data_IF_901847717065
#
_entry.id   IF_901847717065
#
_cell.length_a   1.000
_cell.length_b   1.000
_cell.length_c   1.000
_cell.angle_alpha   90.00
_cell.angle_beta   90.00
_cell.angle_gamma   90.00
#
_symmetry.space_group_name_H-M   'P 1'
#
loop_
_entity.id
_entity.type
_entity.pdbx_description
1 polymer ?
#
# COMPACT_ATOMS: atom_id res chain seq x y z
N UNK A 1 -25.49 5.88 6.36
CA UNK A 1 -25.19 4.86 7.34
C UNK A 1 -24.24 4.28 6.66
N UNK A 2 -23.04 3.95 6.89
CA UNK A 2 -21.56 3.00 6.51
C UNK A 2 -21.29 2.61 7.73
N UNK A 3 -21.54 1.50 7.53
CA UNK A 3 -21.06 0.40 9.02
C UNK A 3 -18.98 0.36 8.40
N UNK A 4 -18.71 0.94 9.42
CA UNK A 4 -17.17 1.04 9.19
C UNK A 4 -16.93 -0.22 10.08
N UNK A 5 -16.26 -1.23 10.08
CA UNK A 5 -15.63 -2.12 11.08
C UNK A 5 -14.58 -2.46 10.93
N UNK A 6 -14.14 -1.45 12.14
CA UNK A 6 -13.06 -2.15 13.25
C UNK A 6 -11.18 -1.63 12.81
N UNK A 7 -11.69 -0.04 12.99
CA UNK A 7 -10.37 0.19 13.25
C UNK A 7 -10.40 1.70 13.90
N UNK A 8 -9.78 1.49 15.07
CA UNK A 8 -10.04 2.61 16.12
C UNK A 8 -8.42 3.22 16.16
N UNK A 9 -8.90 4.90 15.48
CA UNK A 9 -7.62 5.69 15.06
C UNK A 9 -7.60 6.28 16.55
N UNK A 10 -6.38 6.58 17.49
CA UNK A 10 -5.90 7.26 17.99
C UNK A 10 -4.94 8.44 17.51
N UNK A 11 -5.50 9.85 18.23
CA UNK A 11 -4.73 11.00 17.96
C UNK A 11 -4.17 11.33 18.39
N UNK A 12 -2.93 11.45 18.86
CA UNK A 12 -2.56 11.94 20.14
C UNK A 12 -2.40 13.16 19.68
N UNK A 13 -2.38 14.33 20.84
CA UNK A 13 -2.15 15.95 20.94
C UNK A 13 -0.94 16.08 21.85
N UNK A 14 0.04 15.98 21.51
CA UNK A 14 1.91 16.08 22.45
C UNK A 14 2.12 17.59 22.57
N UNK A 15 2.23 17.89 23.93
CA UNK A 15 2.24 19.14 24.20
C UNK A 15 2.89 19.04 25.25
N UNK A 16 3.92 20.69 25.65
CA UNK A 16 4.90 20.69 26.56
C UNK A 16 4.45 21.26 27.67
N UNK A 17 4.40 21.08 29.34
CA UNK A 17 4.08 21.39 30.42
C UNK A 17 3.92 23.00 30.75
N UNK A 18 5.03 23.32 30.13
CA UNK A 18 4.85 25.03 29.85
C UNK A 18 4.15 25.11 28.96
N UNK A 19 3.22 24.83 27.79
CA UNK A 19 2.48 25.36 27.15
C UNK A 19 1.14 25.30 27.31
N UNK A 20 1.15 24.18 27.63
CA UNK A 20 -0.06 23.15 27.65
C UNK A 20 -1.01 22.57 26.16
N UNK A 21 -2.18 21.68 26.14
CA UNK A 21 -2.61 21.34 25.06
C UNK A 21 -3.01 22.59 24.14
N UNK A 22 -3.13 22.57 23.05
CA UNK A 22 -3.27 23.41 21.63
C UNK A 22 -5.35 23.49 21.45
N UNK A 23 -5.79 24.94 22.37
CA UNK A 23 -7.01 24.89 22.05
C UNK A 23 -7.75 25.37 21.22
N UNK A 24 -7.20 25.32 20.02
CA UNK A 24 -7.95 25.58 18.93
C UNK A 24 -8.09 23.93 17.99
N UNK A 25 -6.67 22.66 18.27
CA UNK A 25 -7.01 21.81 17.83
C UNK A 25 -7.88 20.91 18.61
N UNK A 26 -8.19 21.15 19.91
CA UNK A 26 -9.06 20.71 20.77
C UNK A 26 -10.68 20.91 19.71
N UNK A 27 -10.63 22.16 19.33
CA UNK A 27 -12.17 22.97 18.71
C UNK A 27 -12.20 21.49 17.48
N UNK A 28 -11.39 21.86 17.00
CA UNK A 28 -11.21 21.09 15.61
C UNK A 28 -11.36 19.81 15.60
N UNK A 29 -10.75 18.70 16.43
CA UNK A 29 -11.00 17.80 16.57
C UNK A 29 -12.33 17.04 17.22
N UNK A 30 -12.62 18.09 18.20
CA UNK A 30 -14.14 17.83 18.98
C UNK A 30 -15.43 18.22 17.50
N UNK A 31 -15.08 18.86 16.36
CA UNK A 31 -15.98 19.03 14.96
C UNK A 31 -16.03 17.70 14.07
N UNK A 32 -13.85 17.25 13.94
CA UNK A 32 -14.02 16.09 13.11
C UNK A 32 -14.97 14.91 13.81
N UNK A 33 -14.93 14.74 15.17
CA UNK A 33 -15.85 13.76 16.06
C UNK A 33 -17.40 13.87 15.43
N UNK A 34 -17.61 14.64 15.69
CA UNK A 34 -19.23 15.16 15.79
C UNK A 34 -19.09 14.76 14.27
N UNK A 35 -18.69 14.83 13.41
CA UNK A 35 -18.85 14.69 11.05
C UNK A 35 -18.49 13.31 11.11
N UNK A 36 -17.63 12.67 11.68
CA UNK A 36 -17.31 11.21 11.49
C UNK A 36 -18.02 9.87 12.44
N UNK A 37 -19.06 10.36 13.45
CA UNK A 37 -19.81 9.82 14.23
C UNK A 37 -18.54 9.00 15.49
N UNK A 38 -19.35 8.92 16.50
CA UNK A 38 -18.25 9.10 18.11
C UNK A 38 -17.56 7.97 18.25
N UNK A 39 -17.54 6.70 17.27
CA UNK A 39 -17.11 5.56 17.64
C UNK A 39 -15.99 5.00 16.67
N UNK A 40 -15.15 6.16 16.05
CA UNK A 40 -13.80 5.32 15.08
C UNK A 40 -12.75 6.08 15.30
N UNK A 41 -12.92 6.95 16.14
CA UNK A 41 -11.89 8.05 16.96
C UNK A 41 -11.73 8.37 18.11
N UNK A 42 -10.44 7.89 19.02
CA UNK A 42 -9.86 8.39 19.96
C UNK A 42 -8.84 9.53 19.93
N UNK A 43 -9.25 10.04 21.05
CA UNK A 43 -8.06 11.28 21.29
C UNK A 43 -7.38 11.44 23.02
N UNK A 44 -5.96 11.22 22.68
CA UNK A 44 -5.51 11.68 24.31
C UNK A 44 -4.27 12.41 24.20
N UNK A 45 -4.16 13.26 25.13
CA UNK A 45 -3.44 14.12 25.50
C UNK A 45 -1.91 13.47 26.03
N UNK A 46 -1.10 13.92 25.54
CA UNK A 46 0.46 13.62 26.15
C UNK A 46 1.35 14.61 26.53
N UNK A 47 2.17 14.56 27.72
CA UNK A 47 2.97 15.30 27.79
C UNK A 47 3.98 15.22 27.55
N UNK A 48 4.96 15.92 26.66
CA UNK A 48 6.35 15.05 26.42
C UNK A 48 7.43 15.10 27.40
N UNK A 49 7.31 16.25 28.40
CA UNK A 49 8.23 16.31 29.04
C UNK A 49 8.53 14.89 30.36
N UNK A 50 6.90 14.59 30.73
CA UNK A 50 6.51 13.38 31.83
C UNK A 50 6.89 12.01 30.82
N UNK A 51 7.27 11.72 29.20
CA UNK A 51 7.67 10.74 28.67
C UNK A 51 9.14 10.38 27.97
N UNK A 52 9.60 9.05 28.44
CA UNK A 52 10.32 9.02 27.42
C UNK A 52 10.62 8.72 25.96
N UNK A 53 9.27 8.06 25.80
CA UNK A 53 9.39 7.69 24.06
C UNK A 53 8.67 8.66 23.72
N UNK A 54 8.70 9.98 24.05
CA UNK A 54 8.15 11.23 23.46
C UNK A 54 9.65 12.36 23.47
N UNK A 55 10.73 11.35 23.58
CA UNK A 55 11.89 12.35 24.34
C UNK A 55 12.18 13.22 22.39
N UNK A 56 12.27 12.82 21.39
CA UNK A 56 12.40 13.70 20.19
C UNK A 56 11.48 14.72 20.30
N UNK A 57 10.68 14.69 20.84
CA UNK A 57 9.69 15.94 21.01
C UNK A 57 10.12 16.74 21.98
N UNK A 58 10.31 16.42 22.73
CA UNK A 58 10.70 17.50 23.95
C UNK A 58 11.70 19.05 23.42
N UNK A 59 11.24 19.75 23.60
CA UNK A 59 11.59 21.86 23.49
C UNK A 59 10.88 21.99 22.38
N UNK A 60 10.70 21.39 21.81
CA UNK A 60 9.75 22.08 20.52
C UNK A 60 7.95 22.22 20.85
N UNK A 61 7.94 23.32 20.17
CA UNK A 61 6.68 24.06 20.38
C UNK A 61 5.72 24.15 18.87
N UNK A 62 5.59 22.95 18.36
CA UNK A 62 4.95 22.57 17.07
C UNK A 62 3.99 21.76 16.81
N UNK A 63 2.56 21.62 17.01
CA UNK A 63 1.49 20.69 16.80
C UNK A 63 1.72 19.30 15.96
N UNK A 64 2.28 18.53 16.98
CA UNK A 64 2.71 16.73 16.53
C UNK A 64 1.64 16.44 17.11
N UNK A 65 1.16 15.43 15.91
CA UNK A 65 -0.25 14.47 15.88
C UNK A 65 0.69 12.85 15.82
N UNK A 66 0.39 11.97 16.56
CA UNK A 66 0.58 10.75 16.67
C UNK A 66 -0.60 9.99 16.16
N UNK A 67 -0.63 9.39 15.41
CA UNK A 67 -1.67 8.30 14.90
C UNK A 67 -1.13 6.78 15.18
N UNK A 68 -2.01 6.35 15.91
CA UNK A 68 -1.66 5.12 16.59
C UNK A 68 -3.17 3.86 15.99
N UNK A 69 -2.80 3.24 15.05
CA UNK A 69 -3.83 2.04 14.88
C UNK A 69 -3.36 1.16 16.51
N UNK A 70 -4.49 1.61 17.08
CA UNK A 70 -4.87 -0.16 18.27
C UNK A 70 -5.07 -1.19 17.47
N UNK A 71 -4.42 -2.36 17.44
CA UNK A 71 -4.98 -3.34 16.67
C UNK A 71 -5.51 -3.54 18.44
N UNK A 72 -7.25 -4.48 17.94
CA UNK A 72 -7.70 -4.90 19.29
C UNK A 72 -6.82 -5.58 19.41
N UNK A 73 -6.64 -5.69 21.13
CA UNK A 73 -6.10 -6.64 21.66
C UNK A 73 -7.59 -7.09 22.49
N UNK A 74 -7.80 -8.53 22.86
CA UNK A 74 -9.11 -8.32 23.92
C UNK A 74 -8.66 -7.88 25.70
N UNK A 75 -9.63 -6.67 25.35
CA UNK A 75 -9.87 -6.74 27.03
C UNK A 75 -10.01 -7.63 27.95
N UNK A 76 -9.35 -8.62 28.70
CA UNK A 76 -9.34 -9.09 29.48
C UNK A 76 -9.46 -7.76 30.52
N UNK A 77 -10.08 -7.76 31.63
CA UNK A 77 -10.20 -7.18 33.08
C UNK A 77 -10.46 -8.53 33.51
N UNK A 78 -9.56 -8.45 34.55
CA UNK A 78 -9.83 -9.07 35.96
C UNK A 78 -8.67 -9.37 36.50
N UNK A 79 -8.45 -8.62 38.22
CA UNK A 79 -7.03 -8.33 38.64
C UNK A 79 -6.99 -9.60 39.80
N UNK A 80 -5.78 -9.87 40.68
CA UNK A 80 -5.34 -10.41 41.82
C UNK A 80 -4.22 -11.76 41.29
N UNK A 81 -3.37 -11.86 41.62
CA UNK A 81 -2.61 -12.74 42.37
C UNK A 81 -1.86 -13.59 42.55
N UNK A 82 -0.45 -13.74 42.81
CA UNK A 82 0.29 -14.65 43.01
C UNK A 82 0.85 -15.22 42.32
N UNK A 83 2.42 -15.06 42.01
CA UNK A 83 3.72 -15.32 41.53
C UNK A 83 3.54 -17.58 41.44
N UNK A 84 4.63 -17.86 40.24
CA UNK A 84 6.18 -18.13 40.08
C UNK A 84 6.88 -18.30 38.84
N UNK A 85 8.38 -17.88 39.46
CA UNK A 85 9.05 -18.02 38.55
C UNK A 85 9.52 -19.20 37.88
N UNK A 86 9.84 -19.20 36.59
CA UNK A 86 10.66 -19.85 35.67
C UNK A 86 10.50 -20.07 33.88
N UNK A 87 11.10 -19.82 33.20
CA UNK A 87 12.93 -20.04 33.04
C UNK A 87 13.14 -19.05 31.66
N UNK A 88 14.35 -18.88 31.14
CA UNK A 88 14.61 -18.37 29.76
C UNK A 88 14.32 -19.45 29.06
N UNK A 89 13.55 -19.17 27.54
CA UNK A 89 14.63 -18.00 26.66
C UNK A 89 15.10 -18.76 25.29
N UNK A 90 14.79 -18.11 23.77
CA UNK A 90 14.82 -18.49 22.76
C UNK A 90 13.27 -18.72 22.12
N UNK A 91 12.64 -17.69 21.27
CA UNK A 91 12.74 -17.34 20.20
C UNK A 91 12.69 -17.94 19.01
N UNK A 92 12.59 -17.68 18.02
CA UNK A 92 11.76 -16.39 17.08
C UNK A 92 10.86 -16.66 16.04
N UNK A 93 9.73 -16.17 16.22
CA UNK A 93 9.16 -15.15 14.65
C UNK A 93 8.90 -15.68 13.53
N UNK A 94 7.77 -16.39 13.87
CA UNK A 94 6.90 -16.81 12.04
C UNK A 94 6.68 -15.48 11.40
N UNK A 95 7.63 -14.73 10.61
CA UNK A 95 7.67 -14.19 9.57
C UNK A 95 6.37 -13.52 9.79
N UNK A 96 6.70 -12.14 9.65
CA UNK A 96 5.55 -10.97 9.21
C UNK A 96 6.22 -10.85 7.82
N UNK A 97 5.92 -11.74 6.52
CA UNK A 97 5.86 -11.78 5.29
C UNK A 97 5.52 -10.33 4.60
N UNK A 98 6.30 -9.70 4.21
CA UNK A 98 6.13 -8.08 3.79
C UNK A 98 5.37 -8.48 2.59
N UNK A 99 3.89 -8.27 3.27
CA UNK A 99 2.33 -7.68 2.57
C UNK A 99 2.66 -6.89 1.08
N UNK A 100 2.51 -8.11 0.09
CA UNK A 100 2.48 -7.71 -1.36
C UNK A 100 0.75 -7.09 -1.55
N UNK A 101 1.36 -5.96 -2.40
CA UNK A 101 0.19 -5.08 -3.34
C UNK A 101 -0.06 -5.03 -4.21
N UNK A 102 -0.84 -4.88 -5.35
CA UNK A 102 -1.25 -4.84 -6.51
C UNK A 102 -1.90 -3.60 -6.89
N UNK A 103 -2.01 -2.72 -7.73
CA UNK A 103 -2.71 -2.20 -8.32
C UNK A 103 -4.27 -2.65 -8.97
N UNK A 104 -5.19 -2.29 -8.74
CA UNK A 104 -6.51 -2.73 -9.25
C UNK A 104 -7.33 -1.31 -9.65
N UNK A 105 -7.99 -1.16 -10.52
CA UNK A 105 -8.65 -0.36 -11.41
C UNK A 105 -10.28 -0.48 -11.44
N UNK A 106 -10.96 0.62 -11.03
CA UNK A 106 -12.71 -0.24 -10.87
C UNK A 106 -12.96 1.03 -12.68
N UNK A 107 -13.20 0.82 -13.61
CA UNK A 107 -12.82 1.69 -15.12
C UNK A 107 -14.14 2.49 -15.12
N UNK A 108 -14.24 3.92 -15.83
CA UNK A 108 -15.38 4.60 -15.72
C UNK A 108 -16.38 3.79 -16.52
N UNK A 109 -16.15 3.41 -17.42
CA UNK A 109 -17.98 2.44 -17.74
C UNK A 109 -18.65 1.80 -16.71
N UNK A 110 -17.23 0.74 -15.83
CA UNK A 110 -18.28 -0.15 -14.75
C UNK A 110 -18.65 1.21 -13.44
N UNK A 111 -18.29 2.60 -13.04
CA UNK A 111 -18.63 3.53 -12.65
C UNK A 111 -20.29 4.04 -13.00
N UNK A 112 -20.10 4.48 -14.23
CA UNK A 112 -21.09 5.13 -14.56
C UNK A 112 -22.53 4.00 -14.72
N UNK A 113 -22.00 2.46 -15.10
CA UNK A 113 -23.42 2.01 -14.65
C UNK A 113 -23.51 0.96 -13.22
N UNK A 114 -22.81 2.12 -12.28
CA UNK A 114 -23.57 2.01 -10.64
C UNK A 114 -22.94 0.31 -10.40
N UNK A 115 -21.78 0.09 -10.86
CA UNK A 115 -21.23 -1.46 -10.35
C UNK A 115 -20.09 -1.11 -9.58
N UNK A 116 -20.02 -0.07 -9.09
CA UNK A 116 -18.58 0.23 -8.05
C UNK A 116 -18.81 -0.65 -6.67
N UNK A 117 -20.28 -0.44 -6.37
CA UNK A 117 -20.12 -1.09 -4.81
C UNK A 117 -20.45 -2.39 -4.38
N UNK A 118 -20.95 -2.84 -6.00
CA UNK A 118 -21.06 -4.71 -5.90
C UNK A 118 -19.42 -4.68 -6.35
N UNK A 119 -18.81 -4.22 -7.13
CA UNK A 119 -17.49 -4.53 -7.61
C UNK A 119 -16.27 -5.27 -6.23
N UNK A 120 -17.01 -3.55 -5.34
CA UNK A 120 -15.67 -3.86 -4.08
C UNK A 120 -16.22 -4.95 -2.94
N UNK A 121 -17.64 -5.19 -3.17
CA UNK A 121 -18.08 -6.03 -2.20
C UNK A 121 -17.53 -7.69 -2.97
N UNK A 122 -17.01 -7.84 -3.96
CA UNK A 122 -17.08 -8.82 -4.79
C UNK A 122 -15.37 -9.04 -4.17
N UNK A 123 -14.46 -7.75 -4.63
CA UNK A 123 -13.10 -8.02 -4.43
C UNK A 123 -12.71 -8.48 -3.25
N UNK A 124 -13.63 -7.97 -1.64
CA UNK A 124 -13.53 -8.22 -0.31
C UNK A 124 -14.25 -9.84 -0.29
N UNK A 125 -14.99 -10.62 -1.28
CA UNK A 125 -15.38 -11.50 -0.24
C UNK A 125 -14.47 -12.86 -1.14
N UNK A 126 -14.32 -12.26 -2.32
CA UNK A 126 -12.74 -12.94 -3.02
C UNK A 126 -11.28 -13.20 -1.81
N UNK A 127 -11.58 -12.35 -0.96
CA UNK A 127 -10.40 -12.94 0.11
C UNK A 127 -9.69 -11.07 -0.14
N UNK A 128 -9.24 -10.16 -0.78
CA UNK A 128 -8.98 -9.23 -0.84
C UNK A 128 -8.98 -7.76 0.26
N UNK A 129 -8.02 -7.97 0.85
CA UNK A 129 -7.75 -6.77 1.96
C UNK A 129 -7.51 -5.34 0.80
N UNK A 130 -8.53 -4.15 1.12
CA UNK A 130 -8.64 -3.19 0.07
C UNK A 130 -7.97 -1.96 1.52
N UNK A 131 -6.57 -1.77 0.93
CA UNK A 131 -5.81 -0.87 1.52
C UNK A 131 -5.72 0.76 1.50
N UNK A 132 -6.46 1.03 -0.08
CA UNK A 132 -6.89 2.28 -0.42
C UNK A 132 -8.09 2.33 -1.22
N UNK A 133 -9.06 3.32 -1.84
CA UNK A 133 -9.77 3.57 -2.41
C UNK A 133 -10.12 4.84 -3.06
N UNK A 134 -9.74 5.13 -3.73
CA UNK A 134 -9.68 6.68 -4.25
C UNK A 134 -10.37 6.80 -5.46
N UNK A 135 -11.48 7.79 -5.45
CA UNK A 135 -11.93 7.95 -6.97
C UNK A 135 -11.66 8.99 -7.56
N UNK A 136 -11.30 9.21 -8.60
CA UNK A 136 -10.45 10.32 -9.22
C UNK A 136 -10.68 10.07 -11.14
N UNK A 137 -11.11 11.54 -11.24
CA UNK A 137 -10.70 11.13 -12.74
C UNK A 137 -8.84 11.32 -13.60
N UNK A 138 -8.65 10.43 -14.37
CA UNK A 138 -7.29 10.17 -14.19
C UNK A 138 -7.33 11.55 -15.80
N UNK A 139 -5.94 12.24 -15.50
CA UNK A 139 -5.06 12.96 -16.95
C UNK A 139 -5.13 12.23 -18.09
N UNK A 140 -4.99 12.81 -18.91
CA UNK A 140 -4.57 12.19 -20.39
C UNK A 140 -2.89 11.98 -20.73
N UNK A 141 -1.87 12.94 -19.75
CA UNK A 141 -0.83 12.97 -19.63
C UNK A 141 -0.50 11.61 -18.43
N UNK A 142 -1.33 11.10 -17.49
CA UNK A 142 -1.07 10.11 -16.80
C UNK A 142 -1.51 8.90 -17.37
N UNK A 143 -2.75 8.55 -18.07
CA UNK A 143 -2.57 7.54 -18.92
C UNK A 143 -1.71 6.96 -20.18
N UNK A 144 -1.43 7.98 -20.45
CA UNK A 144 -0.35 7.70 -21.73
C UNK A 144 1.21 7.33 -20.95
N UNK A 145 1.34 7.71 -19.99
CA UNK A 145 2.63 6.99 -18.99
C UNK A 145 2.10 5.61 -18.74
N UNK A 146 1.22 5.52 -18.43
CA UNK A 146 0.67 4.62 -17.76
C UNK A 146 0.28 3.05 -18.48
N UNK A 147 -0.30 3.30 -19.83
CA UNK A 147 -0.10 2.42 -21.13
C UNK A 147 1.01 2.50 -21.93
N UNK A 148 1.79 3.14 -21.88
CA UNK A 148 3.25 3.41 -22.46
C UNK A 148 3.40 2.24 -23.81
N UNK A 149 3.37 0.85 -22.78
CA UNK A 149 3.92 -0.27 -23.45
C UNK A 149 2.79 -0.35 -24.80
N UNK A 150 1.43 -0.10 -24.71
CA UNK A 150 0.39 -0.43 -25.47
C UNK A 150 0.55 0.76 -26.78
N UNK A 151 1.37 2.10 -26.38
CA UNK A 151 1.33 2.99 -27.53
C UNK A 151 1.31 3.04 -29.29
N UNK A 152 2.12 1.14 -29.35
CA UNK A 152 1.67 0.37 -31.03
C UNK A 152 0.55 0.52 -31.33
N UNK A 153 0.04 -0.24 -30.21
CA UNK A 153 -2.03 -1.17 -30.36
C UNK A 153 -2.72 0.29 -30.83
N UNK A 154 -3.59 -0.43 -32.10
CA UNK A 154 -4.52 0.57 -32.79
C UNK A 154 -5.43 0.81 -31.56
N UNK A 155 -5.76 -0.10 -30.55
CA UNK A 155 -6.96 0.58 -29.65
C UNK A 155 -5.99 1.64 -28.75
N UNK A 156 -4.97 1.94 -29.00
CA UNK A 156 -4.17 3.03 -27.13
C UNK A 156 -4.83 3.92 -27.46
N UNK A 157 -5.25 4.65 -28.42
CA UNK A 157 -6.21 6.44 -28.58
C UNK A 157 -7.36 6.16 -27.93
N UNK A 158 -8.28 5.01 -28.37
CA UNK A 158 -9.48 4.36 -27.85
C UNK A 158 -9.15 4.19 -26.26
N UNK A 159 -8.49 3.56 -25.63
CA UNK A 159 -8.31 2.96 -24.29
C UNK A 159 -8.24 4.40 -23.78
N UNK A 160 -7.00 5.22 -23.93
CA UNK A 160 -6.58 6.46 -23.21
C UNK A 160 -8.10 7.63 -23.30
N UNK A 161 -9.24 7.82 -24.30
CA UNK A 161 -9.95 8.34 -24.39
C UNK A 161 -11.14 7.87 -23.23
N UNK A 162 -10.82 6.39 -23.17
CA UNK A 162 -12.25 5.39 -21.97
C UNK A 162 -11.27 5.83 -20.78
N UNK A 163 -10.38 5.84 -20.58
CA UNK A 163 -9.55 5.96 -18.84
C UNK A 163 -10.03 7.59 -18.65
N UNK A 164 -9.84 8.46 -19.46
CA UNK A 164 -10.29 10.08 -19.46
C UNK A 164 -11.42 10.49 -18.90
N UNK A 165 -12.49 9.08 -19.63
CA UNK A 165 -14.00 9.91 -19.67
C UNK A 165 -14.96 9.72 -18.47
N UNK A 166 -14.14 10.05 -17.52
CA UNK A 166 -14.59 10.30 -16.07
C UNK A 166 -14.03 9.22 -15.52
N UNK A 167 -14.70 9.36 -13.66
CA UNK A 167 -14.49 8.65 -12.62
C UNK A 167 -13.60 7.52 -12.76
N UNK A 168 -12.57 6.92 -12.11
CA UNK A 168 -12.11 5.74 -11.71
C UNK A 168 -12.07 5.42 -10.15
N UNK A 169 -12.54 4.34 -9.67
CA UNK A 169 -11.75 3.90 -8.50
C UNK A 169 -10.46 3.00 -8.43
N UNK A 170 -9.15 3.73 -7.66
CA UNK A 170 -8.07 3.50 -7.87
C UNK A 170 -8.05 2.83 -6.26
N UNK A 171 -7.89 1.26 -6.44
CA UNK A 171 -8.09 0.56 -5.61
C UNK A 171 -6.29 0.07 -4.80
N UNK A 172 -5.62 0.07 -4.22
CA UNK A 172 -4.30 -0.80 -3.60
C UNK A 172 -5.01 -1.95 -2.92
N UNK A 173 -4.57 -3.26 -3.31
CA UNK A 173 -5.46 -4.39 -3.43
C UNK A 173 -4.19 -5.60 -2.32
N UNK A 174 -4.41 -5.80 -1.38
CA UNK A 174 -3.47 -6.64 -0.57
C UNK A 174 -4.30 -8.19 -0.18
N UNK A 175 -3.60 -8.94 -0.21
CA UNK A 175 -4.02 -10.52 0.17
C UNK A 175 -3.15 -11.02 1.26
N UNK A 176 -3.69 -10.97 2.51
CA UNK A 176 -3.33 -11.26 3.69
C UNK A 176 -3.50 -13.08 4.31
N UNK A 177 -4.15 -13.76 3.29
CA UNK A 177 -4.85 -14.92 3.32
C UNK A 177 -4.71 -15.76 1.71
N UNK A 178 -3.91 -17.45 2.03
CA UNK A 178 -3.09 -17.67 0.45
C UNK A 178 -2.14 -18.22 0.53
N UNK A 179 -1.56 -18.84 -0.47
CA UNK A 179 -0.63 -18.86 -0.86
C UNK A 179 -0.08 -18.57 -2.64
N UNK A 180 -0.98 -18.05 -2.64
CA UNK A 180 -1.33 -17.53 -4.31
C UNK A 180 -0.90 -15.89 -4.01
N UNK A 181 0.00 -15.50 -5.45
CA UNK A 181 0.69 -14.35 -4.97
C UNK A 181 -0.42 -13.20 -5.29
N UNK A 182 -0.54 -11.99 -4.70
CA UNK A 182 -1.86 -11.28 -4.64
C UNK A 182 -2.03 -10.74 -6.14
N UNK A 183 -1.42 -10.49 -7.34
CA UNK A 183 -1.25 -10.34 -8.57
C UNK A 183 -2.13 -11.57 -9.56
N UNK A 184 -1.23 -12.73 -9.31
CA UNK A 184 -2.00 -13.63 -9.74
C UNK A 184 -3.72 -13.84 -9.38
N UNK A 185 -3.83 -13.84 -7.63
CA UNK A 185 -5.23 -13.41 -7.50
C UNK A 185 -6.07 -12.56 -8.31
N UNK A 186 -5.58 -11.31 -8.21
CA UNK A 186 -6.10 -10.42 -8.55
C UNK A 186 -6.91 -10.95 -10.16
N UNK A 187 -5.27 -11.01 -11.07
CA UNK A 187 -6.25 -11.78 -12.02
C UNK A 187 -6.90 -12.85 -12.35
N UNK A 188 -6.63 -13.38 -11.92
CA UNK A 188 -7.38 -14.68 -11.62
C UNK A 188 -9.43 -14.65 -11.71
N UNK A 189 -9.53 -13.81 -10.72
CA UNK A 189 -10.93 -12.63 -10.06
C UNK A 189 -11.23 -12.08 -11.53
N UNK A 190 -10.36 -11.01 -12.35
CA UNK A 190 -11.08 -10.36 -13.04
C UNK A 190 -10.89 -11.13 -14.61
N UNK A 191 -10.45 -12.04 -14.58
CA UNK A 191 -10.61 -12.89 -16.21
C UNK A 191 -10.00 -12.64 -17.38
N UNK A 192 -9.99 -13.41 -18.45
CA UNK A 192 -9.84 -13.00 -19.58
C UNK A 192 -9.79 -11.58 -20.22
N UNK A 193 -8.75 -10.99 -20.67
CA UNK A 193 -8.72 -9.37 -21.13
C UNK A 193 -10.16 -8.89 -21.70
N UNK A 194 -10.51 -9.63 -22.59
CA UNK A 194 -11.86 -9.68 -23.31
C UNK A 194 -12.74 -10.18 -23.03
N UNK A 195 -13.86 -9.28 -22.61
CA UNK A 195 -15.43 -9.80 -22.41
C UNK A 195 -15.86 -10.51 -22.79
N UNK A 196 -15.87 -11.23 -24.03
CA UNK A 196 -16.56 -12.27 -24.55
C UNK A 196 -16.17 -13.68 -24.82
N UNK A 197 -14.46 -13.36 -24.46
CA UNK A 197 -13.91 -14.83 -24.16
C UNK A 197 -14.00 -14.70 -22.63
N UNK A 198 -14.23 -13.59 -21.83
CA UNK A 198 -14.30 -13.88 -20.70
C UNK A 198 -15.45 -14.64 -19.84
N UNK A 199 -16.90 -14.14 -20.70
CA UNK A 199 -17.95 -14.69 -20.67
C UNK A 199 -17.93 -16.75 -21.08
N UNK A 200 -17.23 -16.48 -22.01
CA UNK A 200 -17.19 -17.99 -22.96
C UNK A 200 -16.45 -18.95 -21.84
N UNK A 201 -15.39 -18.18 -21.61
CA UNK A 201 -14.30 -19.32 -20.65
C UNK A 201 -14.28 -19.19 -19.42
N UNK A 202 -14.66 -17.77 -18.87
CA UNK A 202 -14.98 -17.85 -16.93
C UNK A 202 -15.97 -16.59 -16.85
N UNK A 203 -17.03 -17.62 -16.95
CA UNK A 203 -18.43 -16.80 -16.48
C UNK A 203 -18.75 -15.64 -15.62
N UNK A 204 -17.95 -16.15 -14.67
CA UNK A 204 -18.29 -16.02 -13.02
C UNK A 204 -16.76 -14.94 -13.03
N UNK A 205 -16.00 -14.33 -13.63
CA UNK A 205 -15.01 -13.64 -13.82
C UNK A 205 -16.01 -11.94 -14.00
N UNK A 206 -14.89 -11.28 -13.21
CA UNK A 206 -15.53 -9.77 -13.12
C UNK A 206 -15.61 -9.16 -14.64
N UNK A 207 -14.88 -9.61 -15.57
CA UNK A 207 -15.00 -9.19 -16.89
C UNK A 207 -15.87 -9.62 -17.93
N UNK A 208 -16.21 -10.85 -17.07
CA UNK A 208 -17.74 -11.72 -17.64
C UNK A 208 -18.80 -11.08 -17.13
N UNK A 209 -19.14 -10.54 -16.22
CA UNK A 209 -20.25 -9.96 -15.35
C UNK A 209 -20.47 -8.74 -16.11
N UNK A 210 -19.15 -7.41 -15.75
CA UNK A 210 -19.25 -6.06 -15.75
C UNK A 210 -18.68 -5.72 -17.15
N UNK A 211 -17.58 -6.40 -17.86
CA UNK A 211 -17.02 -5.98 -19.15
C UNK A 211 -18.13 -5.89 -20.57
N UNK A 212 -17.99 -4.80 -21.03
CA UNK A 212 -19.32 -4.90 -22.26
C UNK A 212 -18.19 -5.58 -23.42
N UNK A 213 -17.50 -4.37 -24.37
CA UNK A 213 -16.84 -5.07 -25.35
C UNK A 213 -15.31 -4.24 -25.12
N UNK A 214 -14.21 -4.80 -26.05
CA UNK A 214 -12.83 -4.09 -25.90
C UNK A 214 -12.85 -2.67 -26.55
N UNK A 215 -12.30 -1.77 -25.82
CA UNK A 215 -11.62 -1.40 -24.15
C UNK A 215 -11.87 -1.57 -23.18
N UNK A 216 -13.62 -1.44 -23.12
CA UNK A 216 -14.59 -0.97 -21.62
C UNK A 216 -14.77 -3.17 -21.25
N UNK A 217 -14.14 -2.89 -20.27
CA UNK A 217 -13.90 -4.61 -19.43
C UNK A 217 -13.77 -4.39 -18.21
N UNK A 218 -14.50 -2.94 -17.92
CA UNK A 218 -14.88 -2.68 -16.09
C UNK A 218 -13.68 -2.38 -15.42
N UNK A 219 -12.31 -3.33 -15.82
CA UNK A 219 -11.35 -3.29 -14.37
C UNK A 219 -10.27 -3.52 -15.50
N UNK A 220 -9.21 -3.29 -14.59
CA UNK A 220 -7.92 -3.12 -14.69
C UNK A 220 -6.67 -3.96 -13.46
N UNK A 221 -5.91 -4.63 -13.75
CA UNK A 221 -5.08 -4.95 -12.83
C UNK A 221 -3.60 -5.27 -13.47
N UNK A 222 -2.42 -5.18 -12.46
CA UNK A 222 -1.11 -5.07 -13.19
C UNK A 222 -1.02 -6.84 -13.70
N UNK A 223 0.05 -6.93 -14.58
CA UNK A 223 0.49 -7.93 -15.01
C UNK A 223 1.45 -8.86 -14.37
N UNK A 224 2.26 -8.05 -13.51
CA UNK A 224 3.29 -9.02 -12.64
C UNK A 224 3.51 -8.04 -11.47
N UNK A 225 4.20 -8.64 -10.43
CA UNK A 225 4.84 -7.77 -9.77
C UNK A 225 5.42 -6.78 -9.99
N UNK A 226 6.27 -6.57 -11.11
CA UNK A 226 7.19 -5.19 -12.07
C UNK A 226 6.11 -4.27 -12.49
N UNK A 227 5.30 -4.24 -12.97
CA UNK A 227 3.91 -3.64 -13.47
C UNK A 227 3.31 -3.20 -12.06
N UNK A 228 3.01 -3.91 -11.19
CA UNK A 228 2.19 -3.40 -10.02
C UNK A 228 3.02 -2.55 -9.36
N UNK A 229 4.44 -2.25 -9.03
CA UNK A 229 5.17 -1.48 -8.51
C UNK A 229 5.57 -0.40 -9.13
N UNK A 230 5.43 -0.38 -10.55
CA UNK A 230 5.67 0.60 -11.60
C UNK A 230 4.30 1.38 -11.45
N UNK A 231 3.21 1.14 -11.73
CA UNK A 231 2.12 1.28 -11.67
C UNK A 231 1.20 2.09 -10.65
N UNK A 232 1.71 1.47 -9.13
CA UNK A 232 1.06 1.96 -7.77
C UNK A 232 2.21 3.25 -7.75
N UNK A 233 3.15 3.21 -7.84
CA UNK A 233 4.63 4.68 -7.64
C UNK A 233 4.00 5.64 -8.81
N UNK A 234 3.66 5.26 -9.65
CA UNK A 234 3.12 6.48 -10.54
C UNK A 234 1.38 7.08 -10.22
N UNK A 235 0.63 5.72 -9.84
CA UNK A 235 -0.53 6.24 -9.09
C UNK A 235 -0.38 6.70 -8.16
N UNK A 236 -0.09 6.23 -6.95
CA UNK A 236 0.28 6.32 -5.30
C UNK A 236 1.44 6.92 -4.99
N UNK A 237 1.98 7.87 -5.50
CA UNK A 237 3.59 8.13 -4.95
C UNK A 237 3.83 8.21 -3.74
N UNK A 238 2.74 8.73 -2.59
CA UNK A 238 3.39 8.30 -1.56
C UNK A 238 2.78 7.04 -0.86
N UNK A 239 2.36 5.84 -1.53
CA UNK A 239 2.62 4.69 -0.94
C UNK A 239 3.92 4.41 -1.00
N UNK A 240 4.32 3.81 0.00
CA UNK A 240 5.46 3.05 0.00
C UNK A 240 5.54 1.59 0.90
N UNK A 241 6.29 0.73 -0.49
CA UNK A 241 6.32 -0.85 -0.42
C UNK A 241 7.02 -1.16 0.73
N UNK A 242 6.48 -1.88 1.76
CA UNK A 242 7.29 -2.60 2.89
C UNK A 242 8.49 -3.49 1.97
N UNK A 243 9.62 -2.92 1.73
CA UNK A 243 10.66 -3.56 1.46
C UNK A 243 11.17 -4.71 2.21
N UNK A 244 11.17 -6.15 1.58
CA UNK A 244 11.86 -6.99 2.32
C UNK A 244 13.37 -6.77 1.63
N UNK A 245 14.71 -6.66 1.96
CA UNK A 245 15.62 -6.63 2.38
C UNK A 245 16.33 -6.38 0.74
N UNK A 246 16.71 -5.15 0.90
CA UNK A 246 18.05 -4.50 -0.16
C UNK A 246 19.38 -5.48 0.73
N UNK A 247 19.75 -6.51 0.31
CA UNK A 247 21.45 -6.70 0.60
C UNK A 247 22.08 -5.78 -0.49
N UNK A 248 22.64 -4.92 -0.28
CA UNK A 248 23.99 -4.44 -0.63
C UNK A 248 24.79 -5.63 -1.32
N UNK A 249 25.28 -5.67 -2.26
CA UNK A 249 26.16 -6.51 -2.95
C UNK A 249 27.93 -6.10 -2.37
N UNK A 250 27.55 -6.88 -1.03
CA UNK A 250 29.39 -6.64 -0.58
C UNK A 250 30.22 -7.41 -1.35
N UNK A 251 31.76 -6.20 -1.40
CA UNK A 251 32.73 -6.46 -1.89
C UNK A 251 33.29 -8.22 -2.39
N UNK A 252 33.63 -8.03 -3.56
CA UNK A 252 34.34 -9.60 -3.45
C UNK A 252 35.86 -8.83 -3.66
N UNK A 253 36.94 -9.19 -3.07
CA UNK A 253 37.96 -9.88 -2.72
C UNK A 253 38.67 -10.21 -4.20
N UNK A 254 39.37 -9.63 -4.78
CA UNK A 254 40.57 -10.35 -5.15
C UNK A 254 42.05 -10.62 -5.04
N UNK A 255 41.63 -12.10 -5.15
CA UNK A 255 42.45 -13.08 -4.58
C UNK A 255 43.85 -13.12 -5.28
N UNK A 256 44.75 -13.06 -4.92
CA UNK A 256 45.97 -12.56 -5.78
C UNK A 256 46.67 -14.25 -6.11
N UNK A 257 47.40 -13.48 -7.19
CA UNK A 257 48.77 -14.65 -7.64
C UNK A 257 49.46 -13.90 -8.13
N UNK A 258 50.56 -14.55 -7.51
CA UNK A 258 51.98 -14.43 -7.30
C UNK A 258 52.62 -14.42 -9.04
N UNK A 259 53.33 -13.74 -9.31
CA UNK A 259 54.59 -13.76 -10.53
C UNK A 259 55.79 -13.14 -10.49
N UNK A 260 57.04 -13.84 -10.78
CA UNK A 260 58.42 -13.89 -10.00
C UNK A 260 58.82 -11.89 -10.45
N UNK A 261 60.08 -11.43 -9.63
CA UNK A 261 60.81 -10.80 -9.69
C UNK A 261 62.02 -11.10 -10.15
N UNK A 262 62.11 -10.54 -11.57
CA UNK A 262 63.49 -10.00 -12.29
C UNK A 262 63.71 -8.90 -12.35
N UNK A 263 64.58 -8.18 -11.90
CA UNK A 263 65.49 -7.26 -11.83
C UNK A 263 66.46 -7.13 -13.12
N UNK A 264 66.79 -6.15 -14.33
CA UNK A 264 68.02 -5.97 -14.67
C UNK A 264 67.96 -4.86 -15.75
N UNK A 265 68.47 -3.99 -15.54
CA UNK A 265 68.93 -2.82 -16.90
C UNK A 265 69.04 -2.62 -18.01
N UNK A 266 69.07 -1.00 -18.20
CA UNK A 266 69.17 -0.35 -18.88
C UNK A 266 70.81 -0.30 -20.12
N UNK A 267 70.97 -0.38 -21.06
CA UNK A 267 71.20 1.20 -21.12
C UNK A 267 70.53 1.79 -23.09
N UNK A 268 70.62 2.63 -23.39
CA UNK A 268 71.00 4.04 -24.67
C UNK A 268 70.84 3.84 -25.81
N UNK A 269 69.91 4.32 -27.03
CA UNK A 269 70.10 5.31 -27.97
C UNK A 269 70.36 4.52 -28.97
N UNK A 270 69.78 5.85 -30.34
CA UNK A 270 69.66 5.66 -31.79
C UNK A 270 68.33 4.44 -32.28
N UNK A 271 68.26 5.56 -33.61
CA UNK A 271 68.14 6.21 -34.45
C UNK A 271 66.51 6.89 -34.08
#
# INVERSE_FOLDING_TARGET
>A
MFLLLGSFHTVVDVYQGWCGPCKPVVSLFQKMRVELGQDHLHFALAEADGLDVLEKYRGKCEPTFLFYAIKDAPLTNEDERFSHEKDNGEDEDVASLGKTCTLAIIKPDAVVHGNTDELIMKIQEAGFDILTNEERTMTEAEMRLFYQHRAGEEAFEKLIHHMCSGPSHLLILTRTEGVEDVVTAWRTLMGPCDPDVARREQPDSLRAQYGTQMPFNAVHGSQDRKDANRELALLFPSFKFSDEGTEAPQGGQVQGVVGPTESLSFPKNMD
#
